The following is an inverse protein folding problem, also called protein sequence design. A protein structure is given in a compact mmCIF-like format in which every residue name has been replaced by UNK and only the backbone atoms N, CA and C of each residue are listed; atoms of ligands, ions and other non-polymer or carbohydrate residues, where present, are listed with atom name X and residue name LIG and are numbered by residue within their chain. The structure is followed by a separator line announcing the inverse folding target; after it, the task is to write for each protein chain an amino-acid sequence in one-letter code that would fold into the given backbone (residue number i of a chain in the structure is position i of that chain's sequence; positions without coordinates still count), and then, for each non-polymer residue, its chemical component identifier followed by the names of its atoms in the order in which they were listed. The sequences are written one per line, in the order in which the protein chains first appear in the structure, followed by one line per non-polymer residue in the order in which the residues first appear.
data_IF_829611947165
#
_entry.id   IF_829611947165
#
_cell.length_a   1.000
_cell.length_b   1.000
_cell.length_c   1.000
_cell.angle_alpha   90.00
_cell.angle_beta   90.00
_cell.angle_gamma   90.00
#
_symmetry.space_group_name_H-M   'P 1'
#
loop_
_entity.id
_entity.type
_entity.pdbx_description
1 polymer ?
#
# COMPACT_ATOMS: atom_id res chain seq x y z
N UNK A 1 14.42 17.24 7.28
CA UNK A 1 13.85 15.53 7.16
C UNK A 1 12.38 15.77 7.15
N UNK A 2 12.51 14.59 6.30
CA UNK A 2 10.61 14.87 6.09
C UNK A 2 10.40 13.87 7.75
N UNK A 3 9.55 14.24 7.99
CA UNK A 3 9.06 13.84 9.49
C UNK A 3 7.74 12.65 9.22
N UNK A 4 8.77 11.75 9.42
CA UNK A 4 8.58 10.24 8.73
C UNK A 4 9.00 9.37 10.09
N UNK A 5 7.37 8.67 10.55
CA UNK A 5 7.74 7.33 11.66
C UNK A 5 7.67 6.13 10.98
N UNK A 6 8.57 4.90 12.06
CA UNK A 6 8.58 3.90 12.04
C UNK A 6 7.52 2.94 12.99
N UNK A 7 6.70 2.54 13.13
CA UNK A 7 6.00 1.60 14.11
C UNK A 7 5.89 0.09 13.62
N UNK A 8 6.77 -0.27 14.73
CA UNK A 8 6.86 -1.92 14.94
C UNK A 8 5.80 -2.58 15.42
N UNK A 9 5.30 -3.48 14.85
CA UNK A 9 3.54 -4.33 15.48
C UNK A 9 4.89 -5.96 15.86
N UNK A 10 4.20 -6.31 16.74
CA UNK A 10 4.27 -7.57 17.11
C UNK A 10 2.83 -8.37 17.37
N UNK A 11 2.66 -9.56 17.59
CA UNK A 11 1.73 -9.92 18.51
C UNK A 11 1.25 -9.88 19.81
N UNK A 12 2.59 -9.18 20.41
CA UNK A 12 2.53 -8.62 21.48
C UNK A 12 1.90 -7.01 21.92
N UNK A 13 1.81 -6.18 20.79
CA UNK A 13 1.63 -5.20 20.89
C UNK A 13 0.34 -5.04 19.98
N UNK A 14 0.19 -5.74 18.85
CA UNK A 14 -0.94 -5.60 18.61
C UNK A 14 -2.10 -5.12 19.48
N UNK A 15 -2.46 -5.80 20.54
CA UNK A 15 -3.75 -5.10 21.13
C UNK A 15 -3.86 -3.65 21.64
N UNK A 16 -2.55 -3.11 22.06
CA UNK A 16 -1.87 -1.89 21.76
C UNK A 16 -2.42 -0.40 20.18
N UNK A 17 -2.58 -1.19 19.42
CA UNK A 17 -2.49 -0.50 18.33
C UNK A 17 -3.31 0.80 17.97
N UNK A 18 -4.29 1.08 18.59
CA UNK A 18 -4.91 2.44 18.98
C UNK A 18 -4.41 3.00 19.41
N UNK A 19 -3.54 3.22 20.41
CA UNK A 19 -2.77 4.08 21.54
C UNK A 19 -1.23 4.12 20.75
N UNK A 20 -0.69 3.30 20.17
CA UNK A 20 0.36 3.38 18.84
C UNK A 20 -0.21 4.20 17.85
N UNK A 21 -0.91 4.16 18.06
CA UNK A 21 -1.61 4.97 16.26
C UNK A 21 -1.35 6.30 16.61
N UNK A 22 -2.29 6.61 17.76
CA UNK A 22 -2.88 7.72 18.10
C UNK A 22 -1.46 8.50 18.98
N UNK A 23 -0.17 7.79 19.18
CA UNK A 23 1.25 8.32 19.84
C UNK A 23 1.63 8.92 18.63
N UNK A 24 1.73 7.94 17.55
CA UNK A 24 2.32 8.32 16.21
C UNK A 24 1.44 9.50 15.53
N UNK A 25 0.23 9.50 15.45
CA UNK A 25 -0.91 10.84 15.16
C UNK A 25 -0.02 12.04 15.76
N UNK A 26 0.43 12.44 16.96
CA UNK A 26 0.98 13.79 17.69
C UNK A 26 2.54 13.58 17.27
N UNK A 27 3.65 12.64 16.41
CA UNK A 27 4.70 12.52 16.71
C UNK A 27 4.82 12.81 15.10
N UNK A 28 4.33 12.52 14.33
CA UNK A 28 4.59 12.78 12.89
C UNK A 28 3.58 13.22 12.25
N UNK A 29 3.91 13.95 11.06
CA UNK A 29 3.26 15.09 10.69
C UNK A 29 2.81 14.17 8.73
N UNK A 30 3.75 13.38 8.06
CA UNK A 30 3.63 13.34 7.16
C UNK A 30 3.51 11.39 6.79
N UNK A 31 3.93 10.24 6.89
CA UNK A 31 3.88 9.32 6.88
C UNK A 31 4.36 8.46 8.07
N UNK A 32 3.72 7.18 8.09
CA UNK A 32 3.70 6.32 9.38
C UNK A 32 4.33 4.93 8.26
N UNK A 33 5.44 4.40 8.52
CA UNK A 33 5.42 3.24 8.02
C UNK A 33 5.39 2.24 9.18
N UNK A 34 4.55 1.42 8.64
CA UNK A 34 4.62 -0.16 9.83
C UNK A 34 5.00 -1.51 9.50
N UNK A 35 5.63 -1.79 10.10
CA UNK A 35 6.61 -3.08 10.16
C UNK A 35 5.25 -4.11 10.94
N UNK A 36 5.08 -5.38 10.76
CA UNK A 36 4.50 -6.33 11.28
C UNK A 36 5.46 -7.54 11.74
N UNK A 37 5.76 -7.58 12.68
CA UNK A 37 6.87 -8.93 13.09
C UNK A 37 5.86 -9.98 13.61
N UNK A 38 5.75 -10.91 12.76
CA UNK A 38 4.84 -12.46 12.89
C UNK A 38 4.22 -12.87 11.56
N UNK A 39 3.64 -14.39 11.96
CA UNK A 39 2.69 -14.60 10.51
C UNK A 39 1.53 -13.64 10.99
N UNK A 40 0.74 -14.27 9.05
CA UNK A 40 -0.75 -13.63 9.21
C UNK A 40 -0.70 -12.29 8.99
N UNK A 41 0.52 -11.66 8.82
CA UNK A 41 0.43 -10.09 7.82
C UNK A 41 -1.26 -10.01 7.25
N UNK A 42 -1.48 -10.73 6.32
CA UNK A 42 -2.16 -11.02 5.48
C UNK A 42 -3.99 -10.86 5.95
N UNK A 43 -3.94 -11.31 7.04
CA UNK A 43 -4.81 -10.78 8.35
C UNK A 43 -5.38 -10.01 9.06
N UNK A 44 -4.18 -9.39 9.53
CA UNK A 44 -3.99 -7.86 9.88
C UNK A 44 -3.89 -6.40 9.35
N UNK A 45 -3.79 -6.61 7.88
CA UNK A 45 -3.44 -6.12 7.11
C UNK A 45 -4.82 -5.09 6.86
N UNK A 46 -5.65 -5.44 6.54
CA UNK A 46 -7.21 -4.83 6.77
C UNK A 46 -7.44 -4.08 7.74
N UNK A 47 -7.34 -4.48 8.76
CA UNK A 47 -7.22 -4.13 10.55
C UNK A 47 -6.26 -2.76 10.80
N UNK A 48 -4.88 -2.73 10.52
CA UNK A 48 -4.34 -1.85 10.29
C UNK A 48 -4.57 -0.72 9.93
N UNK A 49 -5.05 -0.63 7.93
CA UNK A 49 -5.50 0.07 8.00
C UNK A 49 -6.76 0.50 8.32
N UNK A 50 -7.71 0.27 8.60
CA UNK A 50 -9.25 0.28 9.50
C UNK A 50 -8.52 1.44 10.76
N UNK A 51 -7.86 1.21 11.98
CA UNK A 51 -7.67 1.51 12.41
C UNK A 51 -7.11 2.62 12.40
N UNK A 52 -5.81 2.59 11.41
CA UNK A 52 -4.87 4.30 11.18
C UNK A 52 -5.82 5.07 10.24
N UNK A 53 -7.24 4.91 9.51
CA UNK A 53 -8.27 5.50 8.97
C UNK A 53 -8.71 6.42 10.25
N UNK A 54 -8.83 5.63 11.37
CA UNK A 54 -9.58 6.35 12.75
C UNK A 54 -8.77 7.16 13.31
N UNK A 55 -7.75 6.28 13.80
CA UNK A 55 -6.72 7.40 14.51
C UNK A 55 -5.69 7.85 14.54
N UNK A 56 -5.60 8.00 12.99
CA UNK A 56 -4.17 8.68 12.55
C UNK A 56 -4.91 9.08 10.69
N UNK A 57 -5.53 9.93 10.64
CA UNK A 57 -6.34 10.15 9.11
C UNK A 57 -5.69 11.36 8.27
N UNK A 58 -4.81 11.76 9.11
CA UNK A 58 -3.66 12.86 8.83
C UNK A 58 -2.43 12.36 8.17
N UNK A 59 -2.33 11.05 8.59
CA UNK A 59 -0.88 10.23 8.06
C UNK A 59 -1.37 9.42 6.73
N UNK A 60 -0.36 9.37 6.11
CA UNK A 60 -0.12 8.32 5.23
C UNK A 60 0.57 7.32 5.70
N UNK A 61 -0.43 6.37 5.96
CA UNK A 61 0.30 5.37 6.62
C UNK A 61 0.08 3.96 5.74
N UNK A 62 1.57 3.16 5.59
CA UNK A 62 2.15 2.27 4.55
C UNK A 62 2.75 1.17 5.34
N UNK A 63 2.22 -0.11 4.80
CA UNK A 63 2.41 -1.43 5.90
C UNK A 63 3.73 -1.92 5.00
N UNK A 64 4.74 -1.86 5.50
CA UNK A 64 5.68 -2.53 5.02
C UNK A 64 6.02 -4.45 4.43
N UNK A 65 5.65 -4.71 3.49
CA UNK A 65 5.94 -5.87 2.98
C UNK A 65 7.14 -6.95 2.66
N UNK A 66 7.88 -6.42 2.31
CA UNK A 66 9.54 -7.14 2.42
C UNK A 66 10.31 -6.79 3.48
N UNK A 67 11.48 -6.50 3.16
CA UNK A 67 12.23 -6.38 4.40
C UNK A 67 13.11 -5.08 4.40
N UNK A 68 13.10 -4.45 3.19
CA UNK A 68 13.16 -2.66 3.04
C UNK A 68 12.57 -2.01 4.46
N UNK A 69 13.71 -1.18 4.80
CA UNK A 69 12.84 -0.13 5.97
C UNK A 69 13.35 1.04 4.74
N UNK A 70 11.85 1.88 4.74
CA UNK A 70 12.78 3.57 3.89
C UNK A 70 13.13 4.25 5.49
N UNK A 71 14.05 5.45 5.16
CA UNK A 71 14.26 6.21 6.09
C UNK A 71 13.62 6.92 6.92
N UNK A 72 13.57 6.88 8.30
CA UNK A 72 12.75 7.73 8.75
C UNK A 72 13.17 8.01 10.33
N UNK A 73 12.40 9.39 10.61
CA UNK A 73 12.84 10.25 11.70
C UNK A 73 12.88 9.58 13.29
N UNK A 74 11.23 8.88 13.59
CA UNK A 74 11.14 8.94 14.97
C UNK A 74 10.58 7.21 14.56
N UNK A 75 10.82 6.58 15.67
CA UNK A 75 10.12 4.78 16.33
C UNK A 75 8.96 4.95 16.87
N UNK A 76 8.19 4.50 16.87
CA UNK A 76 7.03 4.88 17.76
C UNK A 76 6.72 3.31 18.35
N UNK A 77 6.67 3.58 20.02
CA UNK A 77 6.31 2.17 20.38
C UNK A 77 7.64 1.46 20.91
N UNK A 78 8.01 0.61 21.24
CA UNK A 78 9.04 0.09 22.29
C UNK A 78 9.85 -1.43 21.69
N UNK A 79 8.89 -1.41 20.54
CA UNK A 79 9.18 -3.09 20.01
C UNK A 79 10.40 -2.25 18.81
N UNK A 80 11.24 -3.58 18.80
CA UNK A 80 12.90 -3.39 18.38
C UNK A 80 12.41 -3.89 16.68
N UNK A 81 13.23 -3.46 15.87
CA UNK A 81 13.83 -4.27 14.59
C UNK A 81 13.85 -5.39 14.80
N UNK A 82 13.34 -6.24 14.10
CA UNK A 82 13.90 -7.62 13.88
C UNK A 82 13.75 -8.02 12.60
N UNK A 83 14.70 -9.54 12.21
CA UNK A 83 14.12 -10.27 10.54
C UNK A 83 13.12 -10.59 10.83
N UNK A 84 11.95 -10.21 9.60
CA UNK A 84 10.78 -11.17 9.56
C UNK A 84 10.88 -12.38 8.13
N UNK A 85 9.81 -13.36 8.50
CA UNK A 85 10.00 -14.02 7.32
C UNK A 85 8.94 -12.95 6.39
N UNK A 86 9.32 -13.25 5.03
CA UNK A 86 8.80 -12.60 3.82
C UNK A 86 8.11 -13.73 3.77
N UNK A 87 6.78 -13.38 3.27
CA UNK A 87 5.29 -14.35 2.58
C UNK A 87 6.30 -14.66 1.05
N UNK A 88 6.39 -15.79 1.00
CA UNK A 88 6.93 -16.37 -0.54
C UNK A 88 5.40 -15.98 -1.23
N UNK A 89 5.32 -15.10 -2.65
CA UNK A 89 4.65 -14.71 -3.28
C UNK A 89 4.22 -16.35 -4.16
N UNK A 90 2.88 -16.19 -4.73
CA UNK A 90 2.07 -17.44 -5.25
C UNK A 90 2.35 -17.65 -6.43
N UNK A 91 2.33 -16.39 -7.01
CA UNK A 91 2.14 -16.15 -8.74
C UNK A 91 3.17 -15.41 -9.20
N UNK A 92 3.64 -15.45 -10.40
CA UNK A 92 4.46 -14.47 -11.43
C UNK A 92 4.64 -13.61 -11.43
N UNK A 93 3.07 -12.80 -12.17
CA UNK A 93 2.69 -12.01 -12.10
C UNK A 93 1.24 -11.59 -11.64
N UNK A 94 1.02 -10.12 -11.15
CA UNK A 94 -0.70 -10.37 -10.70
C UNK A 94 -1.25 -8.82 -11.41
N UNK A 95 -2.17 -9.22 -11.96
CA UNK A 95 -3.07 -8.31 -12.55
C UNK A 95 -4.18 -7.49 -11.67
N UNK A 96 -4.26 -6.14 -11.91
CA UNK A 96 -5.64 -5.96 -11.31
C UNK A 96 -5.87 -3.97 -11.67
N UNK A 97 -7.07 -3.74 -11.86
CA UNK A 97 -7.28 -2.74 -12.30
C UNK A 97 -8.69 -1.81 -10.97
N UNK A 98 -8.48 0.04 -11.55
CA UNK A 98 -8.97 0.60 -10.34
C UNK A 98 -9.12 2.14 -11.26
N UNK A 99 -9.56 3.35 -10.51
CA UNK A 99 -9.28 4.15 -10.99
C UNK A 99 -7.78 5.25 -9.91
N UNK A 100 -7.88 4.74 -8.71
CA UNK A 100 -6.88 5.12 -8.00
C UNK A 100 -7.02 6.37 -7.48
N UNK A 101 -8.18 7.60 -7.37
CA UNK A 101 -8.20 8.95 -7.07
C UNK A 101 -7.67 8.63 -6.03
N UNK A 102 -6.97 9.63 -5.67
CA UNK A 102 -6.21 10.06 -3.88
C UNK A 102 -6.36 8.91 -3.35
N UNK A 103 -5.28 7.89 -3.06
CA UNK A 103 -5.24 6.52 -2.59
C UNK A 103 -5.63 6.49 -1.20
N UNK A 104 -6.49 6.12 -0.96
CA UNK A 104 -7.15 5.81 0.45
C UNK A 104 -6.90 4.44 0.89
N UNK A 105 -7.38 4.22 1.72
CA UNK A 105 -6.85 2.74 2.41
C UNK A 105 -7.28 1.68 1.61
N UNK A 106 -8.68 1.58 1.85
CA UNK A 106 -9.04 0.40 0.51
C UNK A 106 -7.98 0.20 -0.75
N UNK A 107 -7.40 1.22 -1.49
CA UNK A 107 -6.59 0.83 -2.37
C UNK A 107 -5.68 0.56 -1.61
N UNK A 108 -4.64 0.59 -0.73
CA UNK A 108 -3.51 0.29 -0.36
C UNK A 108 -3.51 -1.05 0.69
N UNK A 109 -4.79 -1.59 0.64
CA UNK A 109 -5.13 -3.07 1.27
C UNK A 109 -5.15 -3.34 -0.02
N UNK A 110 -5.59 -3.56 -1.07
CA UNK A 110 -6.10 -4.08 -2.90
C UNK A 110 -4.69 -4.16 -3.42
N UNK A 111 -3.66 -3.01 -3.22
CA UNK A 111 -2.14 -3.08 -4.33
C UNK A 111 -1.52 -4.26 -2.88
N UNK A 112 -1.44 -3.67 -1.73
CA UNK A 112 -0.69 -4.78 -0.78
C UNK A 112 -0.85 -6.11 -0.37
N UNK A 113 -2.33 -6.63 -1.16
CA UNK A 113 -2.40 -8.13 -1.32
C UNK A 113 -2.07 -8.19 -2.76
N UNK A 114 -2.01 -7.56 -3.74
CA UNK A 114 -1.33 -7.74 -4.69
C UNK A 114 0.03 -7.87 -5.23
N UNK A 115 0.80 -6.80 -3.99
CA UNK A 115 2.10 -7.69 -3.80
C UNK A 115 2.71 -8.67 -3.07
N UNK A 116 1.94 -8.88 -1.96
CA UNK A 116 1.78 -10.01 -1.26
C UNK A 116 2.18 -11.49 -2.34
N UNK A 117 1.40 -11.20 -3.21
CA UNK A 117 1.15 -12.24 -4.29
C UNK A 117 1.71 -12.67 -5.30
N UNK A 118 2.00 -11.35 -5.72
CA UNK A 118 3.28 -11.19 -7.07
C UNK A 118 4.90 -11.17 -6.78
N UNK A 119 5.36 -12.76 -7.53
CA UNK A 119 6.98 -12.81 -7.54
C UNK A 119 8.07 -11.38 -8.18
N UNK A 120 7.07 -10.85 -8.98
CA UNK A 120 7.77 -10.69 -10.35
C UNK A 120 7.77 -8.93 -10.32
N UNK A 121 5.97 -8.67 -11.17
CA UNK A 121 4.89 -7.74 -11.37
C UNK A 121 4.13 -7.70 -10.97
N UNK A 122 3.83 -6.40 -10.49
CA UNK A 122 2.02 -5.68 -10.42
C UNK A 122 1.72 -4.78 -11.81
N UNK A 123 0.96 -5.78 -12.46
CA UNK A 123 0.25 -4.39 -13.91
C UNK A 123 -1.10 -3.76 -13.33
N UNK A 124 -1.11 -2.70 -13.13
CA UNK A 124 -1.98 -2.10 -12.54
C UNK A 124 -2.86 -1.01 -13.46
N UNK A 125 -3.98 -1.55 -14.26
CA UNK A 125 -4.64 -0.68 -15.21
C UNK A 125 -5.40 0.44 -14.48
N UNK A 126 -5.21 1.68 -14.84
CA UNK A 126 -5.67 2.69 -14.25
C UNK A 126 -6.68 3.93 -15.08
N UNK A 127 -7.70 3.95 -14.82
CA UNK A 127 -9.17 4.57 -15.63
C UNK A 127 -8.69 5.35 -15.73
N UNK A 128 -8.93 5.60 -17.12
CA UNK A 128 -9.15 7.21 -18.35
C UNK A 128 -10.05 7.36 -19.24
N UNK A 129 -10.25 8.61 -19.23
CA UNK A 129 -11.07 9.42 -20.36
C UNK A 129 -12.45 8.34 -19.95
N UNK A 130 -12.86 8.03 -21.38
CA UNK A 130 -14.54 6.98 -21.42
C UNK A 130 -14.64 6.43 -20.10
N UNK A 131 -13.77 5.86 -19.15
CA UNK A 131 -13.74 4.69 -18.24
C UNK A 131 -14.33 5.37 -16.92
N UNK A 132 -13.42 7.13 -16.70
CA UNK A 132 -13.92 8.05 -15.53
C UNK A 132 -14.83 8.49 -16.01
N UNK A 133 -15.48 9.06 -17.39
CA UNK A 133 -16.51 9.73 -17.90
C UNK A 133 -18.34 9.65 -17.13
N UNK A 134 -17.94 8.16 -16.93
CA UNK A 134 -19.33 7.67 -16.13
C UNK A 134 -19.87 8.01 -14.56
N UNK A 135 -18.19 8.54 -14.12
CA UNK A 135 -18.41 8.43 -12.47
C UNK A 135 -18.80 10.04 -12.44
N UNK A 136 -20.16 10.30 -11.14
CA UNK A 136 -20.27 11.77 -10.28
C UNK A 136 -19.09 12.01 -10.54
N UNK A 137 -18.84 13.73 -10.61
CA UNK A 137 -17.39 14.57 -10.28
C UNK A 137 -16.73 14.04 -10.89
N UNK A 138 -16.63 13.48 -12.38
CA UNK A 138 -15.01 12.95 -13.19
C UNK A 138 -14.07 13.55 -13.25
N UNK A 139 -14.86 15.29 -13.67
CA UNK A 139 -13.92 16.41 -13.55
C UNK A 139 -12.89 16.63 -12.18
N UNK A 140 -13.24 16.19 -11.26
CA UNK A 140 -12.54 16.45 -10.27
C UNK A 140 -11.66 15.31 -9.84
N UNK A 141 -11.37 14.22 -10.38
CA UNK A 141 -10.55 12.87 -10.66
C UNK A 141 -9.23 13.83 -10.68
N UNK A 142 -8.11 13.43 -10.40
CA UNK A 142 -6.49 13.58 -10.54
C UNK A 142 -6.09 13.00 -12.02
N UNK A 143 -5.39 13.84 -12.43
CA UNK A 143 -5.00 13.84 -13.88
C UNK A 143 -4.20 11.80 -13.74
N UNK A 144 -4.39 11.50 -15.13
CA UNK A 144 -3.87 10.25 -14.87
C UNK A 144 -2.02 9.29 -14.61
N UNK A 145 -1.56 10.22 -14.78
CA UNK A 145 -0.21 10.81 -14.39
C UNK A 145 0.05 10.88 -13.25
N UNK A 146 -0.72 11.47 -12.41
CA UNK A 146 -0.71 11.87 -10.67
C UNK A 146 -1.10 10.34 -10.03
N UNK A 147 -1.97 9.56 -10.69
CA UNK A 147 -2.79 8.39 -10.14
C UNK A 147 -2.01 7.58 -10.67
N UNK A 148 -0.79 7.12 -11.45
CA UNK A 148 -0.54 5.71 -11.97
C UNK A 148 0.62 6.34 -11.21
N UNK A 149 1.65 7.09 -11.12
CA UNK A 149 2.57 7.52 -10.33
C UNK A 149 2.14 7.28 -9.15
N UNK A 150 1.29 7.87 -8.33
CA UNK A 150 1.28 7.17 -6.78
C UNK A 150 0.93 6.07 -6.62
N UNK A 151 0.13 5.38 -7.42
CA UNK A 151 -0.13 3.22 -7.51
C UNK A 151 1.60 2.82 -7.15
N UNK A 152 2.64 3.34 -8.34
CA UNK A 152 3.86 2.53 -9.04
C UNK A 152 4.67 3.27 -7.86
N UNK A 153 4.21 4.03 -6.49
CA UNK A 153 5.54 4.64 -5.55
C UNK A 153 5.04 4.52 -4.38
N UNK A 154 3.34 3.93 -4.26
CA UNK A 154 3.02 3.19 -3.22
C UNK A 154 3.40 1.83 -3.14
N UNK A 155 3.68 0.92 -4.31
CA UNK A 155 4.01 -0.70 -4.10
C UNK A 155 5.50 -0.57 -4.27
N UNK A 156 6.55 0.37 -4.78
CA UNK A 156 7.91 0.38 -4.80
C UNK A 156 8.24 0.47 -2.82
N UNK A 157 7.24 1.75 -2.40
CA UNK A 157 7.61 1.81 -0.76
C UNK A 157 7.19 0.81 0.10
N UNK A 158 6.64 -0.15 -0.29
CA UNK A 158 5.60 -1.25 0.70
C UNK A 158 6.55 -2.81 0.19
N UNK A 159 7.07 -2.34 -0.97
CA UNK A 159 7.35 -4.00 -1.48
C UNK A 159 8.72 -3.69 -1.91
N UNK A 160 9.61 -4.92 -1.55
CA UNK A 160 11.28 -4.89 -2.22
C UNK A 160 11.73 -5.41 -3.09
N UNK A 161 10.92 -6.16 -3.68
CA UNK A 161 11.02 -7.50 -5.63
C UNK A 161 10.47 -7.04 -6.39
N UNK A 162 8.70 -6.35 -6.23
CA UNK A 162 8.21 -6.35 -7.23
C UNK A 162 7.96 -5.59 -7.99
N UNK A 163 7.71 -5.14 -9.02
CA UNK A 163 7.78 -4.01 -10.04
C UNK A 163 6.45 -3.43 -10.23
N UNK A 164 5.91 -2.74 -10.05
CA UNK A 164 4.75 -2.04 -10.47
C UNK A 164 4.79 -1.19 -11.52
N UNK A 165 3.95 -1.54 -12.66
CA UNK A 165 3.51 -1.26 -13.54
C UNK A 165 2.47 -0.56 -13.61
N UNK A 166 2.46 1.10 -13.94
CA UNK A 166 0.61 1.34 -14.22
C UNK A 166 0.54 2.13 -15.34
N UNK A 167 -0.47 1.27 -15.94
CA UNK A 167 -1.42 1.81 -17.41
C UNK A 167 -2.26 2.37 -17.37
N UNK A 168 -2.79 3.33 -18.20
CA UNK A 168 -4.22 4.13 -18.27
C UNK A 168 -4.90 3.07 -18.81
N UNK A 169 -5.95 2.79 -18.79
CA UNK A 169 -6.99 2.10 -19.74
C UNK A 169 -7.87 2.57 -19.61
N UNK A 170 -8.81 2.71 -21.45
CA UNK A 170 -9.51 3.30 -21.74
C UNK A 170 -11.02 2.28 -21.75
N UNK A 171 -10.75 1.38 -21.87
CA UNK A 171 -11.34 -0.41 -21.46
C UNK A 171 -11.60 -1.08 -20.70
N UNK A 172 -12.57 -2.38 -20.39
CA UNK A 172 -12.82 -2.74 -19.82
C UNK A 172 -11.56 -4.01 -19.45
N UNK A 173 -11.21 -4.36 -20.62
CA UNK A 173 -9.82 -5.32 -20.85
C UNK A 173 -8.54 -5.24 -20.16
N UNK A 174 -8.44 -3.83 -20.89
CA UNK A 174 -7.13 -3.01 -20.35
C UNK A 174 -6.12 -3.86 -20.35
N UNK A 175 -4.63 -4.19 -19.86
CA UNK A 175 -3.14 -5.09 -19.99
C UNK A 175 -3.56 -6.43 -19.95
N UNK A 176 -4.68 -6.73 -19.14
CA UNK A 176 -5.01 -8.15 -19.27
C UNK A 176 -5.10 -8.91 -20.13
N UNK A 177 -5.81 -8.63 -21.37
CA UNK A 177 -5.50 -9.26 -22.89
C UNK A 177 -4.26 -9.39 -23.72
N UNK A 178 -3.41 -8.43 -23.21
CA UNK A 178 -2.14 -8.48 -23.90
C UNK A 178 -0.70 -8.94 -22.81
N UNK A 179 -1.14 -9.17 -21.88
CA UNK A 179 0.12 -9.55 -21.12
C UNK A 179 0.67 -11.48 -20.63
N UNK A 180 1.46 -11.90 -21.53
CA UNK A 180 1.81 -13.18 -21.70
C UNK A 180 1.84 -13.69 -20.42
N UNK A 181 1.84 -14.90 -20.32
CA UNK A 181 2.12 -15.68 -18.93
C UNK A 181 0.86 -15.50 -17.95
N UNK A 182 0.08 -15.11 -17.93
CA UNK A 182 -1.03 -14.58 -16.92
C UNK A 182 -1.73 -16.20 -16.66
N UNK A 183 -1.66 -16.46 -15.35
CA UNK A 183 -1.96 -17.98 -14.79
C UNK A 183 -3.64 -17.61 -13.87
#
# INVERSE_FOLDING_TARGET
MPDVGLLVLSARNLPSLKSLLATAAQSVKSRLYIRFQGPGLDEVLPSVYLQSSIHCPQLDVRVLLGRKIPKYAQLIGDEKLQDVTVIKPKYKKVVLGGTFDRLHNGHKVLLSKAALLARENIVCGVTHKKMIEKKSLWELIEPISVRARAVEEFVYDVADTVVCIAEAIEDPFGPSIRIPDLE
#
